data_IF_631853350548
#
_entry.id   IF_631853350548
#
_cell.length_a   1.000
_cell.length_b   1.000
_cell.length_c   1.000
_cell.angle_alpha   90.00
_cell.angle_beta   90.00
_cell.angle_gamma   90.00
#
_symmetry.space_group_name_H-M   'P 1'
#
loop_
_entity.id
_entity.type
_entity.pdbx_description
1 polymer ?
#
# COMPACT_ATOMS: atom_id res chain seq x y z
N UNK A 1 3.94 -12.63 -10.98
CA UNK A 1 5.09 -12.05 -11.65
C UNK A 1 5.58 -11.06 -10.51
N UNK A 2 5.40 -11.11 -9.38
CA UNK A 2 6.01 -10.46 -8.50
C UNK A 2 7.67 -10.16 -7.68
N UNK A 3 8.08 -11.19 -8.32
CA UNK A 3 9.55 -11.75 -7.49
C UNK A 3 10.29 -11.31 -8.49
N UNK A 4 10.59 -11.19 -9.55
CA UNK A 4 11.11 -11.05 -10.69
C UNK A 4 11.26 -9.55 -10.41
N UNK A 5 10.42 -8.45 -10.23
CA UNK A 5 10.72 -7.33 -10.13
C UNK A 5 11.29 -6.60 -9.04
N UNK A 6 10.72 -7.59 -8.02
CA UNK A 6 11.85 -7.60 -6.12
C UNK A 6 12.94 -7.80 -6.29
N UNK A 7 13.59 -8.79 -7.32
CA UNK A 7 14.51 -9.17 -7.73
C UNK A 7 15.95 -8.29 -8.33
N UNK A 8 14.88 -7.75 -9.25
CA UNK A 8 15.88 -6.61 -10.01
C UNK A 8 15.83 -5.60 -9.54
N UNK A 9 14.78 -4.66 -9.11
CA UNK A 9 15.10 -3.40 -7.93
C UNK A 9 15.90 -3.78 -6.77
N UNK A 10 15.49 -4.60 -5.99
CA UNK A 10 16.30 -4.71 -4.90
C UNK A 10 18.07 -4.85 -5.56
N UNK A 11 18.35 -5.73 -6.73
CA UNK A 11 19.80 -5.59 -7.23
C UNK A 11 20.45 -4.03 -7.82
N UNK A 12 19.61 -3.01 -7.70
CA UNK A 12 19.44 -1.81 -8.41
C UNK A 12 20.57 -0.89 -6.55
N UNK A 13 21.77 -0.74 -6.36
CA UNK A 13 22.28 0.17 -5.20
C UNK A 13 21.57 1.48 -5.75
N UNK A 14 20.53 1.99 -5.08
CA UNK A 14 19.62 3.21 -5.25
C UNK A 14 18.66 3.38 -4.36
N UNK A 15 18.89 5.09 -3.62
CA UNK A 15 18.56 5.24 -2.53
C UNK A 15 17.09 6.03 -3.16
N UNK A 16 16.55 5.63 -4.04
CA UNK A 16 15.31 6.75 -4.63
C UNK A 16 14.17 5.92 -3.42
N UNK A 17 13.56 6.64 -2.96
CA UNK A 17 11.94 6.69 -2.46
C UNK A 17 10.89 5.91 -3.46
N UNK A 18 10.80 6.21 -4.24
CA UNK A 18 9.72 6.76 -5.45
C UNK A 18 9.62 4.96 -5.72
N UNK A 19 10.87 3.99 -5.82
CA UNK A 19 10.58 2.64 -6.31
C UNK A 19 9.91 1.76 -5.94
N UNK A 20 10.44 2.16 -4.14
CA UNK A 20 10.06 1.35 -2.85
C UNK A 20 8.76 1.67 -2.41
N UNK A 21 8.42 3.01 -2.68
CA UNK A 21 6.89 3.46 -2.65
C UNK A 21 5.92 2.81 -3.64
N UNK A 22 6.44 2.61 -5.01
CA UNK A 22 5.34 2.14 -6.06
C UNK A 22 5.50 0.41 -5.64
N UNK A 23 6.08 -0.13 -5.33
CA UNK A 23 6.38 -1.72 -4.82
C UNK A 23 5.65 -1.80 -3.87
N UNK A 24 5.71 -1.29 -2.51
CA UNK A 24 4.74 -0.99 -1.29
C UNK A 24 3.13 -0.36 -1.48
N UNK A 25 2.96 0.47 -2.46
CA UNK A 25 1.41 0.48 -2.93
C UNK A 25 1.10 -0.34 -3.97
N UNK A 26 1.95 -1.10 -4.84
CA UNK A 26 1.46 -2.64 -5.49
C UNK A 26 1.32 -3.53 -4.72
N UNK A 27 2.05 -4.16 -3.55
CA UNK A 27 1.87 -4.88 -2.73
C UNK A 27 0.65 -4.69 -1.69
N UNK A 28 0.18 -3.72 -1.36
CA UNK A 28 -0.68 -3.11 -0.06
C UNK A 28 -2.31 -3.87 -1.19
N UNK A 29 -1.71 -3.43 -2.67
CA UNK A 29 -3.66 -3.44 -3.33
C UNK A 29 -3.76 -5.08 -3.75
N UNK A 30 -2.39 -5.74 -3.75
CA UNK A 30 -2.45 -7.40 -4.17
C UNK A 30 -3.01 -8.06 -2.44
N UNK A 31 -2.86 -7.59 -1.82
CA UNK A 31 -2.93 -7.98 -0.08
C UNK A 31 -4.08 -7.79 -0.18
N UNK A 32 -4.79 -6.39 -0.12
CA UNK A 32 -6.09 -6.50 -0.11
C UNK A 32 -7.49 -7.08 -0.75
N UNK A 33 -6.68 -6.98 -2.35
CA UNK A 33 -7.42 -7.82 -3.04
C UNK A 33 -7.91 -9.47 -3.24
N UNK A 34 -6.47 -9.93 -2.32
CA UNK A 34 -6.51 -11.00 -2.27
C UNK A 34 -7.28 -11.50 -1.15
N UNK A 35 -7.57 -10.33 -0.16
CA UNK A 35 -7.89 -10.36 1.64
C UNK A 35 -9.44 -10.65 0.85
N UNK A 36 -9.88 -9.62 0.17
CA UNK A 36 -11.32 -9.56 -0.28
C UNK A 36 -11.96 -10.58 -1.15
N UNK A 37 -11.07 -11.16 -1.57
CA UNK A 37 -11.35 -12.29 -2.76
C UNK A 37 -11.77 -13.50 -2.11
N UNK A 38 -10.54 -13.64 -0.84
CA UNK A 38 -11.02 -14.85 0.11
C UNK A 38 -12.11 -14.97 0.95
N UNK A 39 -12.43 -13.43 1.42
CA UNK A 39 -14.00 -13.11 1.92
C UNK A 39 -14.95 -12.94 1.37
N UNK A 40 -15.98 -14.60 0.93
CA UNK A 40 -16.76 -14.01 0.18
C UNK A 40 -18.00 -13.76 1.06
N UNK A 41 -18.43 -12.53 1.66
CA UNK A 41 -18.51 -11.77 2.16
C UNK A 41 -18.98 -11.01 3.22
N UNK A 42 -18.24 -9.50 2.24
CA UNK A 42 -18.31 -7.76 3.23
C UNK A 42 -19.90 -8.13 3.37
N UNK A 43 -20.19 -7.57 4.81
CA UNK A 43 -21.81 -7.26 5.29
C UNK A 43 -21.87 -6.20 4.15
N UNK A 44 -23.07 -6.09 3.37
CA UNK A 44 -23.48 -5.54 2.98
C UNK A 44 -24.67 -4.08 3.43
N UNK A 45 -24.68 -4.41 4.71
CA UNK A 45 -25.50 -3.20 5.10
C UNK A 45 -25.00 -2.50 5.82
N UNK A 46 -23.53 -1.44 5.60
CA UNK A 46 -23.36 -0.35 5.73
C UNK A 46 -21.86 -0.65 4.36
N UNK A 47 -22.11 -0.59 2.78
CA UNK A 47 -20.91 -0.16 2.03
C UNK A 47 -20.00 1.03 2.27
N UNK A 48 -20.67 2.49 2.52
CA UNK A 48 -20.04 3.73 2.76
C UNK A 48 -19.00 3.16 4.13
N UNK A 49 -19.07 2.46 5.24
CA UNK A 49 -18.18 2.07 6.35
C UNK A 49 -16.92 1.49 6.07
N UNK A 50 -17.68 0.22 5.03
CA UNK A 50 -16.34 -0.77 4.52
C UNK A 50 -15.36 -0.10 3.74
N UNK A 51 -15.71 0.94 2.72
CA UNK A 51 -15.08 1.75 1.89
C UNK A 51 -14.19 2.77 2.93
N UNK A 52 -14.44 3.63 3.70
CA UNK A 52 -13.74 3.90 4.84
C UNK A 52 -12.73 2.61 5.29
N UNK A 53 -12.77 1.91 5.81
CA UNK A 53 -12.33 0.55 6.47
C UNK A 53 -11.13 0.25 5.33
N UNK A 54 -11.84 -0.40 4.63
CA UNK A 54 -11.11 -0.67 3.33
C UNK A 54 -9.70 0.48 2.96
N UNK A 55 -9.82 1.87 2.73
CA UNK A 55 -9.29 2.80 2.09
C UNK A 55 -8.29 3.08 3.64
N UNK A 56 -8.58 3.21 4.56
CA UNK A 56 -7.46 3.13 5.58
C UNK A 56 -6.59 1.84 5.95
N UNK A 57 -7.21 0.83 5.82
CA UNK A 57 -6.58 -0.35 5.52
C UNK A 57 -5.36 -0.51 4.83
N UNK A 58 -5.76 0.04 3.26
CA UNK A 58 -4.76 0.00 2.23
C UNK A 58 -3.37 1.30 2.84
N UNK A 59 -3.91 2.16 3.04
CA UNK A 59 -2.84 3.53 3.71
C UNK A 59 -2.08 2.65 4.46
N UNK A 60 -2.50 2.33 5.56
CA UNK A 60 -1.98 1.33 6.83
C UNK A 60 -0.94 0.32 5.71
N UNK A 61 -1.52 -0.87 5.34
CA UNK A 61 -0.90 -1.85 4.32
C UNK A 61 0.59 -1.23 3.80
N UNK A 62 0.02 0.12 2.89
CA UNK A 62 1.12 0.64 2.01
C UNK A 62 2.58 1.07 2.79
N UNK A 63 1.99 2.05 3.90
CA UNK A 63 3.15 2.01 4.73
C UNK A 63 3.74 0.91 5.28
N UNK A 64 3.38 -0.15 6.04
CA UNK A 64 3.99 -1.01 6.67
C UNK A 64 5.08 -1.96 5.32
N UNK A 65 4.19 -2.21 4.43
CA UNK A 65 5.11 -2.24 2.90
C UNK A 65 6.23 -1.56 2.48
N UNK A 66 5.67 -0.86 2.35
CA UNK A 66 7.30 0.54 2.10
C UNK A 66 8.45 -0.02 3.25
N UNK A 67 8.15 -0.19 4.50
CA UNK A 67 8.94 -0.03 5.59
C UNK A 67 9.24 -1.50 5.27
N UNK A 68 8.49 -2.62 5.26
CA UNK A 68 9.22 -4.12 5.10
C UNK A 68 9.96 -4.04 3.55
N UNK A 69 9.93 -3.73 2.81
CA UNK A 69 11.09 -3.71 1.19
C UNK A 69 12.50 -2.71 2.03
N UNK A 70 12.06 -1.58 2.63
CA UNK A 70 13.36 -0.88 2.66
C UNK A 70 14.01 -1.71 3.53
N UNK A 71 13.59 -2.41 4.59
CA UNK A 71 14.32 -3.15 5.62
C UNK A 71 14.78 -4.14 4.56
N UNK A 72 14.16 -5.29 4.17
CA UNK A 72 14.66 -6.51 2.95
C UNK A 72 15.54 -5.56 2.16
N UNK A 73 15.91 -4.72 1.55
CA UNK A 73 16.99 -4.55 0.78
C UNK A 73 17.85 -4.29 1.58
N UNK A 74 17.79 -3.59 2.82
CA UNK A 74 19.27 -3.44 3.83
C UNK A 74 19.72 -4.58 4.08
N UNK A 75 18.84 -5.69 4.38
CA UNK A 75 19.01 -6.99 4.71
C UNK A 75 19.86 -7.56 3.50
N UNK A 76 19.01 -7.92 2.72
CA UNK A 76 19.61 -8.26 1.43
C UNK A 76 21.42 -7.60 0.77
N UNK A 77 21.72 -6.21 0.94
CA UNK A 77 22.53 -5.55 0.82
C UNK A 77 23.62 -5.63 2.12
N UNK A 78 24.57 -6.46 2.29
CA UNK A 78 25.50 -6.40 3.47
C UNK A 78 26.53 -5.16 3.27
N UNK A 79 26.09 -3.99 3.52
CA UNK A 79 27.31 -2.79 3.39
C UNK A 79 27.19 -2.17 4.50
N UNK A 80 28.37 -2.00 5.06
CA UNK A 80 28.24 -1.18 6.18
C UNK A 80 27.57 0.04 6.28
N UNK A 81 27.28 0.64 4.96
CA UNK A 81 26.49 1.96 5.17
C UNK A 81 24.78 1.65 4.41
N UNK A 82 23.57 0.98 5.21
CA UNK A 82 22.24 0.92 5.06
C UNK A 82 21.78 2.26 3.64
N UNK A 83 21.42 1.16 2.72
CA UNK A 83 20.81 1.83 1.60
C UNK A 83 19.59 2.79 2.28
N UNK A 84 18.75 2.70 3.13
CA UNK A 84 17.98 3.05 4.04
C UNK A 84 18.26 3.00 5.19
N UNK A 85 18.69 4.26 6.08
CA UNK A 85 18.73 4.49 7.51
C UNK A 85 17.50 4.66 8.17
N UNK A 86 17.83 3.67 9.55
CA UNK A 86 16.71 3.20 10.12
C UNK A 86 15.63 4.64 10.28
N UNK A 87 16.10 5.38 10.85
CA UNK A 87 15.56 7.05 10.84
C UNK A 87 14.84 7.25 9.98
N UNK A 88 14.98 6.76 8.44
CA UNK A 88 13.81 6.68 7.59
C UNK A 88 12.83 6.45 7.15
N UNK A 89 12.73 4.41 7.86
CA UNK A 89 12.11 3.65 7.96
C UNK A 89 10.91 4.21 8.75
N UNK A 90 11.38 4.41 10.21
CA UNK A 90 10.96 5.12 11.37
C UNK A 90 10.11 6.04 10.58
N UNK A 91 10.36 7.10 9.62
CA UNK A 91 9.97 7.90 9.20
C UNK A 91 8.68 8.00 8.57
N UNK A 92 8.86 6.79 7.54
CA UNK A 92 7.55 6.52 6.91
C UNK A 92 5.82 5.43 7.87
N UNK A 93 7.13 5.28 8.76
CA UNK A 93 6.03 4.15 9.68
C UNK A 93 5.56 5.39 10.76
N UNK A 94 6.08 6.34 11.06
CA UNK A 94 5.71 7.41 12.05
C UNK A 94 4.36 8.41 10.81
N UNK A 95 4.66 8.25 9.56
CA UNK A 95 3.42 8.79 8.67
C UNK A 95 2.39 7.81 8.29
N UNK A 96 2.30 6.96 8.84
CA UNK A 96 0.90 6.00 8.59
C UNK A 96 -0.05 6.11 9.03
N UNK A 97 -0.58 7.21 9.63
CA UNK A 97 -1.69 7.86 9.65
C UNK A 97 -2.42 8.89 8.66
N UNK A 98 -0.82 9.81 8.08
CA UNK A 98 -1.11 10.07 6.31
C UNK A 98 -1.33 9.29 5.52
N UNK A 99 -1.14 8.05 5.42
CA UNK A 99 -1.20 6.89 4.26
C UNK A 99 -2.43 6.54 4.50
N UNK A 100 -3.15 6.48 5.72
CA UNK A 100 -4.09 5.75 6.02
C UNK A 100 -5.07 7.03 5.50
N UNK A 101 -5.49 8.46 6.02
CA UNK A 101 -6.09 9.15 5.27
C UNK A 101 -6.05 9.84 4.25
N UNK A 102 -5.02 9.18 3.31
CA UNK A 102 -5.04 9.69 1.95
C UNK A 102 -5.69 8.05 1.53
N UNK A 103 -5.66 6.86 1.71
CA UNK A 103 -6.09 5.76 1.08
C UNK A 103 -7.74 5.95 1.25
N UNK A 104 -8.24 7.06 2.51
CA UNK A 104 -9.52 6.91 2.57
C UNK A 104 -10.06 7.84 1.91
N UNK A 105 -9.31 8.70 1.31
CA UNK A 105 -9.37 9.68 0.26
C UNK A 105 -9.82 9.31 -0.64
N UNK A 106 -8.78 8.51 -1.14
CA UNK A 106 -9.15 7.79 -3.00
C UNK A 106 -9.87 6.70 -2.76
N UNK A 107 -10.73 6.10 -1.70
CA UNK A 107 -11.35 4.97 -1.98
C UNK A 107 -13.02 5.48 -1.98
N UNK A 108 -13.41 6.81 -1.18
CA UNK A 108 -14.53 7.65 -1.06
C UNK A 108 -14.58 7.99 -2.18
N UNK A 109 -13.35 8.33 -2.88
CA UNK A 109 -13.20 8.97 -4.69
C UNK A 109 -13.71 7.93 -5.23
N UNK A 110 -13.61 7.20 -5.30
CA UNK A 110 -13.86 5.97 -6.35
C UNK A 110 -15.48 5.55 -5.86
N UNK A 111 -15.83 5.56 -4.78
CA UNK A 111 -16.95 4.93 -4.23
C UNK A 111 -18.01 5.88 -5.08
N UNK A 112 -18.14 7.28 -4.76
CA UNK A 112 -18.83 8.35 -4.94
C UNK A 112 -18.39 8.01 -6.91
N UNK A 113 -17.72 8.03 -7.38
CA UNK A 113 -17.65 7.90 -9.07
C UNK A 113 -18.31 7.24 -9.33
N UNK A 114 -18.34 5.75 -8.95
CA UNK A 114 -19.52 4.62 -9.25
C UNK A 114 -20.62 4.84 -9.06
N UNK A 115 -20.65 5.98 -7.86
CA UNK A 115 -22.22 6.01 -7.53
C UNK A 115 -22.91 6.58 -8.46
N UNK A 116 -21.98 7.83 -8.63
CA UNK A 116 -22.84 8.86 -9.71
C UNK A 116 -22.90 8.41 -10.82
N UNK A 117 -22.10 7.13 -11.56
CA UNK A 117 -22.56 6.79 -12.90
C UNK A 117 -23.26 5.83 -12.99
N UNK A 118 -23.57 4.64 -12.00
CA UNK A 118 -24.35 3.85 -12.06
C UNK A 118 -25.70 4.58 -11.54
N UNK A 119 -25.97 5.89 -11.24
CA UNK A 119 -27.30 6.08 -10.62
C UNK A 119 -28.21 7.22 -12.16
N UNK A 120 -27.10 7.14 -13.27
CA UNK A 120 -27.67 7.66 -14.01
C UNK A 120 -27.81 6.74 -15.55
N UNK A 121 -27.92 5.39 -15.45
CA UNK A 121 -28.51 4.55 -16.11
C UNK A 121 -29.86 3.97 -16.21
N UNK A 122 -31.01 4.92 -15.15
CA UNK A 122 -32.22 4.53 -15.57
C UNK A 122 -33.03 5.68 -15.40
#
# INVERSE_FOLDING_TARGET
MCGAVIFFWSGLEDNDLTAVTVLGVWASLTLISLWITSHKALPTSNKATWVVILGAGMGLLTSLCVAGLMLFKNLRHSHIFPDYPFEMILGILARAPFWAMSGVSISIGIFLSIHVFTKQDI
#
